data_IF_096633793392
#
_entry.id   IF_096633793392
#
_cell.length_a   1.000
_cell.length_b   1.000
_cell.length_c   1.000
_cell.angle_alpha   90.00
_cell.angle_beta   90.00
_cell.angle_gamma   90.00
#
_symmetry.space_group_name_H-M   'P 1'
#
loop_
_entity.id
_entity.type
_entity.pdbx_description
1 polymer ?
#
# COMPACT_ATOMS: atom_id res chain seq x y z
N UNK A 1 17.48 10.23 7.47
CA UNK A 1 16.03 9.95 7.21
C UNK A 1 15.67 9.43 6.30
N UNK A 2 16.13 10.21 5.13
CA UNK A 2 15.28 9.97 3.59
C UNK A 2 16.17 8.73 3.07
N UNK A 3 17.14 8.63 3.48
CA UNK A 3 17.71 6.99 2.78
C UNK A 3 17.35 5.72 4.00
N UNK A 4 16.85 6.32 4.82
CA UNK A 4 16.83 5.12 6.31
C UNK A 4 14.96 4.22 5.43
N UNK A 5 14.22 5.39 5.02
CA UNK A 5 13.20 5.40 4.73
C UNK A 5 13.05 5.01 3.59
N UNK A 6 13.90 4.64 2.49
CA UNK A 6 14.38 4.31 1.43
C UNK A 6 14.86 2.32 1.46
N UNK A 7 15.74 2.42 2.32
CA UNK A 7 16.07 1.17 2.92
C UNK A 7 14.85 0.48 3.49
N UNK A 8 13.66 0.65 4.24
CA UNK A 8 13.18 0.33 5.03
C UNK A 8 11.93 -0.26 4.12
N UNK A 9 11.42 0.74 2.78
CA UNK A 9 10.58 0.43 1.90
C UNK A 9 11.03 -0.68 1.06
N UNK A 10 12.41 -0.60 0.80
CA UNK A 10 12.75 -1.57 0.21
C UNK A 10 12.80 -3.19 0.70
N UNK A 11 12.70 -2.94 1.84
CA UNK A 11 12.84 -4.43 2.91
C UNK A 11 11.09 -4.72 3.17
N UNK A 12 10.53 -3.75 3.21
CA UNK A 12 8.97 -3.75 3.14
C UNK A 12 8.66 -4.20 2.26
N UNK A 13 9.01 -4.11 0.86
CA UNK A 13 8.76 -4.47 -0.49
C UNK A 13 9.05 -6.17 -0.71
N UNK A 14 10.03 -6.32 -0.26
CA UNK A 14 11.05 -7.57 -0.35
C UNK A 14 10.00 -8.82 0.44
N UNK A 15 9.89 -8.77 1.84
CA UNK A 15 9.75 -9.07 2.69
C UNK A 15 8.11 -9.46 3.19
N UNK A 16 7.50 -7.77 2.76
CA UNK A 16 6.24 -7.74 3.55
C UNK A 16 5.98 -8.17 5.04
N UNK A 17 6.92 -7.76 5.37
CA UNK A 17 6.86 -7.67 7.14
C UNK A 17 6.25 -6.07 7.49
N UNK A 18 4.82 -6.70 8.38
CA UNK A 18 4.40 -5.81 9.18
C UNK A 18 5.04 -4.62 10.36
N UNK A 19 6.13 -5.58 10.62
CA UNK A 19 7.06 -4.73 11.93
C UNK A 19 7.57 -3.35 10.71
N UNK A 20 8.33 -3.94 9.58
CA UNK A 20 9.08 -3.36 8.32
C UNK A 20 7.96 -1.68 7.87
N UNK A 21 6.90 -2.27 8.15
CA UNK A 21 5.98 -1.17 7.68
C UNK A 21 5.53 0.24 8.38
N UNK A 22 5.27 -0.95 9.95
CA UNK A 22 5.29 0.15 11.15
C UNK A 22 6.78 0.92 10.94
N UNK A 23 7.31 0.77 11.22
CA UNK A 23 8.57 1.54 11.36
C UNK A 23 9.00 2.72 9.97
N UNK A 24 8.35 2.16 9.04
CA UNK A 24 8.19 3.12 7.63
C UNK A 24 7.46 4.34 7.74
N UNK A 25 6.39 3.42 8.28
CA UNK A 25 5.00 4.77 8.44
C UNK A 25 5.26 5.47 9.73
N UNK A 26 6.19 4.99 10.61
CA UNK A 26 6.87 6.07 11.99
C UNK A 26 7.63 6.55 11.13
N UNK A 27 8.79 6.76 10.83
CA UNK A 27 9.63 7.37 9.89
C UNK A 27 8.99 8.75 8.99
N UNK A 28 8.20 7.94 8.03
CA UNK A 28 6.99 8.72 6.97
C UNK A 28 6.57 9.66 7.70
N UNK A 29 6.05 9.79 8.77
CA UNK A 29 5.68 10.70 9.88
C UNK A 29 6.53 12.18 10.62
N UNK A 30 7.23 11.22 10.52
CA UNK A 30 8.76 11.75 11.64
C UNK A 30 9.18 13.20 10.20
N UNK A 31 9.06 12.52 8.86
CA UNK A 31 9.70 12.94 8.26
C UNK A 31 8.53 14.25 7.47
N UNK A 32 7.07 14.08 7.70
CA UNK A 32 6.32 15.11 7.06
C UNK A 32 6.25 15.80 8.19
N UNK A 33 6.68 15.29 9.45
CA UNK A 33 6.68 16.60 10.78
C UNK A 33 7.61 17.31 10.35
N UNK A 34 8.86 17.32 10.09
CA UNK A 34 9.88 18.17 10.43
C UNK A 34 9.97 18.92 8.64
N UNK A 35 9.23 18.38 7.73
CA UNK A 35 8.80 19.19 6.39
C UNK A 35 7.49 20.24 6.90
N UNK A 36 6.92 20.17 7.50
CA UNK A 36 6.17 21.31 8.43
C UNK A 36 6.40 22.04 8.94
N UNK A 37 7.69 21.91 9.64
CA UNK A 37 8.20 23.23 10.00
C UNK A 37 9.39 24.08 8.90
N UNK A 38 9.92 22.72 7.95
CA UNK A 38 10.89 23.73 7.14
C UNK A 38 9.52 24.70 5.95
N UNK A 39 8.30 23.95 5.81
CA UNK A 39 7.52 25.15 5.31
C UNK A 39 6.95 25.91 6.02
N UNK A 40 6.78 26.14 7.13
CA UNK A 40 6.69 27.11 8.01
C UNK A 40 7.69 28.71 7.64
N UNK A 41 9.14 27.93 7.81
CA UNK A 41 10.07 28.83 7.72
C UNK A 41 10.45 29.02 6.45
N UNK A 42 9.96 28.85 5.11
CA UNK A 42 9.95 28.46 4.25
C UNK A 42 9.03 30.04 3.52
N UNK A 43 7.58 29.88 4.17
CA UNK A 43 6.55 30.90 4.02
C UNK A 43 7.23 31.95 4.77
N UNK A 44 7.44 31.71 6.42
CA UNK A 44 8.28 33.46 6.91
C UNK A 44 9.33 33.93 5.92
N UNK A 45 9.99 33.41 5.59
CA UNK A 45 11.25 33.88 4.32
C UNK A 45 10.31 34.60 3.15
N UNK A 46 9.41 33.73 2.67
CA UNK A 46 8.71 34.30 1.39
C UNK A 46 7.80 35.70 1.78
N UNK A 47 7.45 35.78 2.66
CA UNK A 47 6.61 37.24 2.99
C UNK A 47 7.32 37.71 3.43
N UNK A 48 8.38 38.27 4.29
CA UNK A 48 9.41 38.67 4.32
C UNK A 48 9.97 39.40 3.26
N UNK A 49 10.13 38.75 2.30
CA UNK A 49 10.98 39.16 1.07
C UNK A 49 9.77 39.42 0.09
N UNK A 50 8.60 39.29 -0.05
CA UNK A 50 7.73 40.11 -0.75
C UNK A 50 7.13 41.37 0.13
N UNK A 51 7.34 41.45 1.29
CA UNK A 51 7.18 42.76 1.73
C UNK A 51 8.08 43.86 1.33
N UNK A 52 9.47 44.21 0.30
CA UNK A 52 10.29 44.88 0.26
C UNK A 52 9.71 45.29 -0.90
N UNK A 53 8.90 44.94 -1.25
CA UNK A 53 8.59 45.24 -2.92
C UNK A 53 7.16 45.17 -3.02
N UNK A 54 6.22 45.88 -4.05
CA UNK A 54 5.24 46.03 -4.23
C UNK A 54 4.86 44.55 -5.52
N UNK A 55 5.97 44.53 -6.10
CA UNK A 55 5.91 43.75 -7.19
C UNK A 55 5.82 42.27 -6.94
N UNK A 56 6.86 41.97 -5.85
CA UNK A 56 6.82 40.86 -4.74
C UNK A 56 5.49 40.50 -3.83
N UNK A 57 4.92 41.08 -3.48
CA UNK A 57 3.50 41.44 -2.81
C UNK A 57 2.74 40.98 -3.68
N UNK A 58 2.41 41.51 -4.88
CA UNK A 58 1.41 41.41 -5.83
C UNK A 58 1.67 39.85 -6.66
N UNK A 59 2.99 39.92 -6.64
CA UNK A 59 3.77 37.93 -7.23
C UNK A 59 2.93 36.65 -6.37
N UNK A 60 3.30 36.86 -4.85
CA UNK A 60 2.48 36.75 -3.71
C UNK A 60 1.21 36.21 -3.75
N UNK A 61 0.72 37.18 -3.63
CA UNK A 61 -1.03 37.49 -3.68
C UNK A 61 -1.98 36.46 -5.01
N UNK A 62 -0.97 36.67 -5.93
CA UNK A 62 -1.41 35.86 -7.51
C UNK A 62 -1.35 34.55 -7.00
N UNK A 63 -0.32 34.24 -6.31
CA UNK A 63 -0.12 32.95 -6.30
C UNK A 63 -1.13 32.41 -5.18
N UNK A 64 -1.50 33.15 -4.22
CA UNK A 64 -2.02 33.10 -3.34
C UNK A 64 -3.97 32.49 -3.24
N UNK A 65 -4.13 33.67 -4.24
CA UNK A 65 -5.62 33.49 -5.28
C UNK A 65 -5.38 32.40 -6.37
N UNK A 66 -4.70 31.44 -6.40
CA UNK A 66 -5.25 30.72 -7.37
C UNK A 66 -6.23 29.47 -7.25
N UNK A 67 -7.30 29.83 -7.89
CA UNK A 67 -8.16 28.69 -8.02
C UNK A 67 -7.55 27.49 -8.06
N UNK A 68 -7.58 26.19 -7.47
CA UNK A 68 -7.63 25.14 -8.08
C UNK A 68 -8.59 24.85 -9.30
N UNK A 69 -7.79 23.68 -10.02
CA UNK A 69 -8.95 23.13 -11.05
C UNK A 69 -10.04 22.27 -10.72
N UNK A 70 -11.18 23.23 -11.22
CA UNK A 70 -12.27 22.12 -10.95
C UNK A 70 -12.40 21.00 -10.99
N UNK A 71 -12.77 20.03 -9.74
CA UNK A 71 -13.12 18.88 -9.58
C UNK A 71 -13.63 17.64 -10.55
N UNK A 72 -13.41 17.06 -11.46
CA UNK A 72 -14.34 16.63 -12.02
C UNK A 72 -15.29 15.76 -11.79
N UNK A 73 -16.41 15.82 -11.77
CA UNK A 73 -17.81 15.27 -10.99
C UNK A 73 -17.92 13.49 -11.26
N UNK A 74 -18.13 12.84 -10.55
CA UNK A 74 -18.63 11.83 -10.83
C UNK A 74 -20.23 11.40 -11.26
N UNK A 75 -20.16 10.25 -12.19
CA UNK A 75 -21.19 10.39 -13.10
C UNK A 75 -22.33 9.38 -12.12
N UNK A 76 -23.22 9.57 -11.17
CA UNK A 76 -24.40 8.62 -10.65
C UNK A 76 -24.73 7.79 -11.47
N UNK A 77 -25.51 6.76 -10.89
CA UNK A 77 -26.24 5.58 -12.24
C UNK A 77 -27.43 6.24 -12.69
N UNK A 78 -27.71 7.40 -12.24
CA UNK A 78 -29.09 8.23 -13.08
C UNK A 78 -28.32 8.96 -14.23
N UNK A 79 -27.09 9.44 -14.25
CA UNK A 79 -26.52 9.70 -15.59
C UNK A 79 -26.12 11.43 -14.64
N UNK A 80 -26.47 11.46 -13.68
CA UNK A 80 -26.24 13.10 -13.27
C UNK A 80 -25.02 13.36 -12.32
N UNK A 81 -24.41 14.43 -13.05
CA UNK A 81 -22.84 14.98 -12.29
C UNK A 81 -23.05 15.29 -10.60
N UNK A 82 -22.21 14.48 -10.08
CA UNK A 82 -22.32 14.53 -8.86
C UNK A 82 -20.74 14.97 -8.41
N UNK A 83 -20.69 16.17 -7.30
CA UNK A 83 -19.28 17.08 -6.98
C UNK A 83 -19.20 17.03 -5.49
N UNK A 84 -20.15 17.12 -4.82
CA UNK A 84 -19.89 16.78 -3.09
C UNK A 84 -19.18 15.09 -2.97
N UNK A 85 -18.52 15.99 -2.11
CA UNK A 85 -17.69 14.52 -1.20
C UNK A 85 -18.46 13.09 -0.53
N UNK A 86 -19.44 13.32 -0.37
CA UNK A 86 -20.74 12.53 0.18
C UNK A 86 -21.30 11.87 -0.93
N UNK A 87 -21.83 12.36 -2.52
CA UNK A 87 -22.22 11.79 -3.22
C UNK A 87 -21.55 11.15 -3.78
N UNK A 88 -20.02 11.39 -3.96
CA UNK A 88 -19.37 10.63 -4.31
C UNK A 88 -18.90 9.45 -3.46
N UNK A 89 -19.26 9.57 -2.68
CA UNK A 89 -19.20 8.19 -1.89
C UNK A 89 -20.02 7.49 -1.92
N UNK A 90 -21.38 7.30 -2.05
CA UNK A 90 -22.49 6.61 -2.47
C UNK A 90 -22.15 6.17 -3.72
N UNK A 91 -21.89 6.78 -4.66
CA UNK A 91 -21.84 6.00 -6.28
C UNK A 91 -20.61 5.47 -6.02
N UNK A 92 -19.39 5.27 -5.19
CA UNK A 92 -18.22 4.35 -4.97
C UNK A 92 -19.03 3.24 -3.95
N UNK A 93 -20.02 3.36 -3.16
CA UNK A 93 -20.79 2.47 -2.43
C UNK A 93 -21.70 1.55 -3.49
N UNK A 94 -22.47 2.57 -4.18
CA UNK A 94 -23.36 1.67 -5.46
C UNK A 94 -22.56 0.46 -5.74
N UNK A 95 -21.51 1.16 -6.51
CA UNK A 95 -20.39 0.25 -7.29
C UNK A 95 -19.65 -0.72 -6.78
N UNK A 96 -19.08 -0.45 -5.61
CA UNK A 96 -18.17 -1.81 -5.35
C UNK A 96 -19.87 -3.26 -4.93
N UNK A 97 -20.43 -2.36 -4.11
CA UNK A 97 -21.58 -3.83 -3.98
C UNK A 97 -21.88 -4.24 -5.12
N UNK A 98 -22.32 -3.64 -6.18
CA UNK A 98 -22.26 -4.63 -7.13
C UNK A 98 -21.48 -5.10 -7.97
N UNK A 99 -19.93 -5.02 -7.52
CA UNK A 99 -18.64 -5.81 -8.10
C UNK A 99 -18.72 -6.65 -7.18
N UNK A 100 -18.79 -6.51 -6.11
CA UNK A 100 -18.26 -7.47 -5.19
C UNK A 100 -19.84 -8.48 -4.73
N UNK A 101 -20.87 -9.10 -5.31
CA UNK A 101 -21.63 -10.07 -5.66
C UNK A 101 -20.95 -11.05 -5.75
N UNK A 102 -20.89 -12.20 -4.77
CA UNK A 102 -20.71 -13.69 -5.09
C UNK A 102 -21.15 -14.10 -6.06
N UNK A 103 -20.32 -15.01 -7.46
CA UNK A 103 -21.34 -15.24 -8.57
C UNK A 103 -21.84 -16.43 -8.08
N UNK A 104 -23.23 -16.71 -8.67
CA UNK A 104 -23.52 -18.00 -8.83
C UNK A 104 -23.60 -19.42 -8.67
N UNK A 105 -23.27 -20.00 -7.33
CA UNK A 105 -22.97 -20.97 -7.49
C UNK A 105 -23.67 -22.11 -7.84
N UNK A 106 -23.47 -23.25 -8.67
CA UNK A 106 -24.70 -25.01 -8.66
C UNK A 106 -24.17 -25.77 -7.44
N UNK A 107 -22.92 -25.11 -6.92
CA UNK A 107 -22.84 -26.17 -6.07
C UNK A 107 -23.20 -25.50 -4.67
N UNK A 108 -24.54 -25.60 -4.02
CA UNK A 108 -24.40 -24.90 -2.29
C UNK A 108 -23.72 -25.43 -1.13
N UNK A 109 -24.36 -26.63 -1.59
CA UNK A 109 -23.71 -27.54 -0.30
C UNK A 109 -22.18 -27.41 -0.46
N UNK A 110 -21.49 -27.47 -1.45
CA UNK A 110 -20.11 -27.30 -0.92
C UNK A 110 -19.13 -26.22 -1.13
N UNK A 111 -20.43 -24.77 -0.70
CA UNK A 111 -20.25 -23.36 -0.72
C UNK A 111 -20.18 -22.98 0.58
N UNK A 112 -21.44 -24.05 1.24
CA UNK A 112 -21.78 -24.10 2.98
C UNK A 112 -20.10 -25.04 3.79
N UNK A 113 -20.24 -26.15 3.09
CA UNK A 113 -19.11 -26.77 3.68
C UNK A 113 -18.02 -25.78 3.63
N UNK A 114 -17.43 -25.20 2.62
CA UNK A 114 -16.27 -24.42 3.09
C UNK A 114 -16.16 -23.36 3.68
N UNK A 115 -17.52 -22.52 3.52
CA UNK A 115 -17.87 -21.29 4.73
C UNK A 115 -17.73 -21.69 5.94
N UNK A 116 -18.43 -23.14 6.58
CA UNK A 116 -18.31 -23.84 7.88
C UNK A 116 -17.16 -24.16 7.84
N UNK A 117 -15.92 -25.03 7.46
CA UNK A 117 -14.65 -24.93 7.58
C UNK A 117 -13.89 -23.86 8.14
N UNK A 118 -13.90 -22.68 7.08
CA UNK A 118 -13.13 -21.27 7.14
C UNK A 118 -13.96 -20.67 8.41
N UNK A 119 -14.96 -20.77 8.98
CA UNK A 119 -15.12 -20.12 10.12
C UNK A 119 -14.71 -20.99 11.28
N UNK A 120 -14.67 -22.33 11.40
CA UNK A 120 -14.01 -23.19 12.28
C UNK A 120 -12.77 -22.93 12.62
N UNK A 121 -12.01 -22.53 11.55
CA UNK A 121 -10.78 -22.54 11.07
C UNK A 121 -10.32 -20.84 12.13
N UNK A 122 -10.61 -20.52 11.62
CA UNK A 122 -10.92 -18.80 12.20
C UNK A 122 -11.43 -18.78 13.63
N UNK A 123 -12.23 -19.16 14.16
CA UNK A 123 -12.48 -18.95 15.74
C UNK A 123 -11.61 -20.00 16.47
N UNK A 124 -10.68 -21.11 16.06
CA UNK A 124 -9.53 -21.58 16.66
C UNK A 124 -8.24 -20.54 16.62
N UNK A 125 -8.27 -20.08 18.35
CA UNK A 125 -7.47 -19.17 18.22
C UNK A 125 -5.52 -20.54 18.12
N UNK A 126 -5.27 -20.10 16.93
CA UNK A 126 -3.63 -20.69 16.68
C UNK A 126 -2.85 -19.71 17.60
N UNK A 127 -2.22 -20.40 18.99
CA UNK A 127 -1.99 -19.48 19.37
C UNK A 127 -0.34 -19.37 18.96
N UNK A 128 0.40 -18.23 18.45
CA UNK A 128 1.60 -18.51 17.85
C UNK A 128 2.89 -18.80 18.84
N UNK A 129 3.22 -19.86 18.87
CA UNK A 129 4.55 -20.60 20.04
C UNK A 129 5.48 -19.53 19.88
N UNK A 130 5.90 -18.90 18.45
CA UNK A 130 7.19 -18.38 18.35
C UNK A 130 6.38 -17.30 17.15
N UNK A 131 7.21 -15.73 17.29
CA UNK A 131 7.49 -14.99 16.48
C UNK A 131 6.68 -15.50 14.91
N UNK A 132 5.93 -14.90 14.12
CA UNK A 132 5.63 -15.39 12.59
C UNK A 132 7.02 -14.98 11.88
N UNK A 133 7.30 -16.24 11.11
CA UNK A 133 8.00 -15.92 9.97
C UNK A 133 7.68 -15.47 8.90
N UNK A 134 8.07 -14.24 8.86
CA UNK A 134 7.55 -13.58 7.60
C UNK A 134 8.01 -13.68 6.28
N UNK A 135 7.59 -14.13 5.45
CA UNK A 135 8.34 -14.07 3.95
C UNK A 135 7.21 -13.77 2.86
N UNK A 136 7.75 -13.20 1.98
CA UNK A 136 7.00 -12.99 0.32
C UNK A 136 7.14 -13.97 -0.36
N UNK A 137 6.50 -14.47 -1.43
CA UNK A 137 6.66 -15.38 -2.52
C UNK A 137 7.82 -14.98 -3.33
N UNK A 138 8.17 -13.30 -3.93
CA UNK A 138 9.25 -12.95 -4.44
C UNK A 138 10.35 -12.58 -3.64
N UNK A 139 10.05 -13.26 -1.97
CA UNK A 139 11.67 -13.16 -1.46
C UNK A 139 12.43 -14.47 -1.66
N UNK A 140 10.97 -15.41 -1.85
CA UNK A 140 11.69 -16.67 -1.57
C UNK A 140 12.35 -16.96 -3.11
N UNK A 141 11.72 -16.95 -3.79
CA UNK A 141 11.83 -16.60 -5.18
C UNK A 141 13.50 -16.21 -5.98
N UNK A 142 13.56 -15.19 -5.31
CA UNK A 142 14.52 -14.34 -4.51
C UNK A 142 15.71 -15.32 -4.46
N UNK A 143 15.73 -15.81 -3.10
CA UNK A 143 16.68 -16.60 -2.58
C UNK A 143 16.84 -17.83 -3.02
N UNK A 144 15.80 -18.86 -4.12
CA UNK A 144 16.02 -19.17 -4.82
C UNK A 144 17.04 -19.50 -5.77
N UNK A 145 16.52 -18.09 -6.24
CA UNK A 145 17.26 -17.95 -7.66
C UNK A 145 18.81 -17.11 -7.88
N UNK A 146 19.43 -17.28 -5.97
CA UNK A 146 20.60 -16.95 -5.67
C UNK A 146 21.51 -18.10 -5.37
N UNK A 147 21.03 -19.11 -5.21
CA UNK A 147 21.42 -20.51 -4.96
C UNK A 147 22.56 -21.09 -6.33
N UNK A 148 23.76 -21.47 -5.96
CA UNK A 148 24.37 -22.42 -7.02
C UNK A 148 23.97 -23.35 -7.33
N UNK A 149 23.15 -24.00 -8.54
CA UNK A 149 23.09 -25.15 -9.26
C UNK A 149 23.81 -26.13 -9.08
N UNK A 150 25.18 -26.28 -8.96
CA UNK A 150 26.15 -27.18 -8.64
C UNK A 150 26.85 -27.38 -7.08
N UNK A 151 25.97 -27.01 -6.46
CA UNK A 151 25.92 -27.29 -4.84
C UNK A 151 25.45 -28.66 -4.56
N UNK A 152 25.75 -29.31 -3.52
CA UNK A 152 25.22 -30.60 -3.46
C UNK A 152 23.74 -30.16 -2.38
N UNK A 153 23.04 -31.30 -2.88
CA UNK A 153 21.25 -30.96 -1.96
C UNK A 153 21.73 -31.02 -0.29
N UNK A 154 21.11 -30.78 -0.08
CA UNK A 154 20.49 -30.77 1.34
C UNK A 154 20.44 -32.16 2.33
N UNK A 155 19.87 -31.89 3.63
CA UNK A 155 19.43 -33.28 4.71
C UNK A 155 17.85 -33.80 3.53
N UNK A 156 17.33 -33.05 3.07
CA UNK A 156 15.85 -33.05 2.47
C UNK A 156 16.26 -33.88 1.11
N UNK A 157 17.44 -33.83 0.56
CA UNK A 157 17.72 -34.29 -0.49
C UNK A 157 17.05 -33.63 -1.64
N UNK A 158 17.25 -32.24 -2.09
CA UNK A 158 16.19 -31.53 -2.60
C UNK A 158 17.30 -31.10 -3.73
N UNK A 159 17.58 -30.60 -4.90
CA UNK A 159 18.19 -30.56 -5.88
C UNK A 159 18.36 -28.96 -5.90
N UNK A 160 19.10 -28.27 -6.30
CA UNK A 160 18.64 -27.13 -6.36
C UNK A 160 18.44 -26.18 -7.33
N UNK A 161 18.46 -27.21 -8.53
CA UNK A 161 18.04 -27.35 -9.97
C UNK A 161 16.38 -27.81 -9.73
N UNK A 162 15.55 -28.73 -8.89
CA UNK A 162 14.31 -28.50 -8.01
C UNK A 162 13.70 -27.58 -7.83
N UNK A 163 14.54 -26.90 -6.92
CA UNK A 163 14.50 -25.58 -6.64
C UNK A 163 13.94 -24.30 -7.16
N UNK A 164 14.88 -24.70 -8.55
CA UNK A 164 14.84 -23.43 -9.57
C UNK A 164 13.47 -23.53 -10.44
N UNK A 165 13.04 -24.54 -10.26
CA UNK A 165 11.82 -25.17 -10.85
C UNK A 165 10.46 -24.68 -10.62
N UNK A 166 10.63 -25.20 -9.10
CA UNK A 166 9.39 -23.98 -8.52
C UNK A 166 9.52 -22.84 -8.12
N UNK A 167 10.78 -22.09 -8.25
CA UNK A 167 10.53 -20.86 -8.80
C UNK A 167 10.25 -20.15 -9.62
N UNK A 168 9.93 -21.41 -10.88
CA UNK A 168 8.92 -20.77 -11.85
C UNK A 168 7.45 -20.51 -11.91
N UNK A 169 6.89 -21.45 -10.83
CA UNK A 169 5.48 -21.32 -10.23
C UNK A 169 5.04 -20.88 -9.35
N UNK A 170 6.15 -19.96 -8.48
CA UNK A 170 5.56 -18.43 -7.75
C UNK A 170 5.23 -17.43 -8.24
N UNK A 171 3.88 -17.35 -8.47
CA UNK A 171 4.04 -15.59 -8.81
C UNK A 171 3.45 -15.09 -7.58
#
# INVERSE_FOLDING_TARGET
MIEEKMKLRRQWQNLRCPIMKTRLNALAAKISDALVTVADESWHSAIERAGDDWSGMHRLCRQLSGKPSPIRPLMASDGTPRYRAEDRAEIFADYLETQFIPNPTSDVQHVEIIERHLKNYFESPIVPTEDPVVFSPGHVQRMIRRTRLRKAPGPDRVTNEALLMLAAVLN
#
